data_IF_285361761810
#
_entry.id   IF_285361761810
#
_cell.length_a   1.000
_cell.length_b   1.000
_cell.length_c   1.000
_cell.angle_alpha   90.00
_cell.angle_beta   90.00
_cell.angle_gamma   90.00
#
_symmetry.space_group_name_H-M   'P 1'
#
loop_
_entity.id
_entity.type
_entity.pdbx_description
1 polymer ?
#
# COMPACT_ATOMS: atom_id res chain seq x y z
N UNK A 1 -10.87 -3.55 -0.01
CA UNK A 1 -10.35 -2.05 0.05
C UNK A 1 -11.01 -1.18 1.37
N UNK A 2 -10.45 -0.89 2.19
CA UNK A 2 -10.76 0.16 3.23
C UNK A 2 -10.69 1.58 2.63
N UNK A 3 -11.40 2.51 3.07
CA UNK A 3 -11.42 3.99 3.36
C UNK A 3 -11.73 4.21 4.53
N UNK A 4 -10.85 5.45 5.06
CA UNK A 4 -10.94 6.22 5.82
C UNK A 4 -10.83 7.80 5.89
N UNK A 5 -11.71 8.69 6.64
CA UNK A 5 -11.33 10.12 6.38
C UNK A 5 -10.84 10.43 7.58
N UNK A 6 -9.56 10.72 7.95
CA UNK A 6 -8.75 11.05 8.93
C UNK A 6 -8.36 12.73 9.24
N UNK A 7 -8.72 13.38 10.40
CA UNK A 7 -7.62 14.56 10.50
C UNK A 7 -6.07 14.37 10.58
N UNK A 8 -5.83 15.64 10.48
CA UNK A 8 -4.63 15.64 10.51
C UNK A 8 -3.75 15.31 11.58
N UNK A 9 -4.16 14.90 13.03
CA UNK A 9 -3.62 14.51 13.91
C UNK A 9 -4.03 12.70 14.08
N UNK A 10 -4.26 12.60 12.66
CA UNK A 10 -4.65 11.00 12.64
C UNK A 10 -5.71 10.27 13.12
N UNK A 11 -6.49 11.02 13.78
CA UNK A 11 -7.40 10.58 14.29
C UNK A 11 -9.09 10.10 12.84
N UNK A 12 -9.47 9.21 12.93
CA UNK A 12 -10.70 8.41 11.99
C UNK A 12 -11.91 9.05 12.38
N UNK A 13 -12.48 9.91 11.58
CA UNK A 13 -13.47 10.54 11.73
C UNK A 13 -14.63 9.86 10.86
N UNK A 14 -14.33 8.96 9.51
CA UNK A 14 -15.32 8.53 8.81
C UNK A 14 -14.27 6.54 8.59
N UNK A 15 -14.77 5.95 8.36
CA UNK A 15 -14.13 4.23 8.07
C UNK A 15 -15.67 3.58 7.35
N UNK A 16 -14.66 2.87 6.07
CA UNK A 16 -15.93 2.30 5.35
C UNK A 16 -14.95 1.03 4.76
N UNK A 17 -15.50 -0.13 4.06
CA UNK A 17 -14.60 -1.46 4.01
C UNK A 17 -16.01 -1.97 2.50
N UNK A 18 -15.27 -2.46 1.63
CA UNK A 18 -15.69 -3.15 0.35
C UNK A 18 -14.75 -3.99 0.29
N UNK A 19 -15.31 -5.33 -0.30
CA UNK A 19 -14.96 -6.18 -1.27
C UNK A 19 -14.36 -5.89 -2.57
N UNK A 20 -13.03 -6.49 -2.40
CA UNK A 20 -12.64 -6.36 -4.32
C UNK A 20 -13.28 -7.35 -5.15
N UNK A 21 -14.30 -8.27 -4.34
CA UNK A 21 -15.55 -9.15 -5.63
C UNK A 21 -16.34 -8.43 -6.53
N UNK A 22 -16.74 -6.78 -5.31
CA UNK A 22 -17.56 -5.77 -5.61
C UNK A 22 -17.45 -4.96 -7.00
N UNK A 23 -15.75 -5.14 -7.62
CA UNK A 23 -15.41 -4.52 -9.12
C UNK A 23 -16.07 -5.15 -9.60
N UNK A 24 -16.81 -4.98 -10.43
CA UNK A 24 -17.86 -5.48 -11.52
C UNK A 24 -17.15 -5.76 -13.16
N UNK A 25 -15.78 -4.56 -13.00
CA UNK A 25 -15.39 -4.77 -14.25
C UNK A 25 -13.93 -4.99 -14.23
N UNK A 26 -13.50 -5.86 -13.21
CA UNK A 26 -11.68 -5.71 -12.73
C UNK A 26 -10.89 -4.81 -12.99
N UNK A 27 -11.81 -3.55 -12.78
CA UNK A 27 -10.72 -2.15 -13.13
C UNK A 27 -10.69 -1.54 -11.55
N UNK A 28 -10.27 -1.51 -10.19
CA UNK A 28 -9.77 -1.32 -9.28
C UNK A 28 -9.69 0.08 -9.30
N UNK A 29 -8.94 1.10 -10.33
CA UNK A 29 -8.95 2.35 -9.95
C UNK A 29 -10.46 2.74 -10.40
N UNK A 30 -10.98 2.34 -11.51
CA UNK A 30 -12.71 2.93 -11.50
C UNK A 30 -13.36 2.68 -10.00
N UNK A 31 -13.29 1.61 -9.52
CA UNK A 31 -14.21 1.26 -8.38
C UNK A 31 -13.67 2.05 -7.27
N UNK A 32 -12.44 2.19 -6.89
CA UNK A 32 -11.65 3.55 -5.91
C UNK A 32 -12.26 4.71 -6.34
N UNK A 33 -12.30 5.54 -6.83
CA UNK A 33 -13.37 6.53 -7.76
C UNK A 33 -14.17 6.96 -7.23
N UNK A 34 -15.01 5.92 -7.62
CA UNK A 34 -16.50 5.61 -7.95
C UNK A 34 -16.99 5.74 -6.26
N UNK A 35 -16.39 5.04 -5.07
CA UNK A 35 -16.84 5.13 -3.93
C UNK A 35 -16.23 6.38 -3.30
N UNK A 36 -15.00 6.56 -3.51
CA UNK A 36 -14.00 7.74 -2.85
C UNK A 36 -15.59 9.19 -3.20
N UNK A 37 -16.03 8.89 -4.39
CA UNK A 37 -17.18 10.23 -4.88
C UNK A 37 -18.07 9.98 -4.29
N UNK A 38 -18.92 8.86 -3.99
CA UNK A 38 -19.98 8.41 -3.35
C UNK A 38 -19.40 8.81 -1.38
N UNK A 39 -18.44 8.75 -1.12
CA UNK A 39 -18.12 8.75 0.59
C UNK A 39 -18.42 10.38 0.28
N UNK A 40 -17.69 11.61 -0.45
CA UNK A 40 -17.94 12.61 -0.60
C UNK A 40 -18.88 13.29 -0.34
N UNK A 41 -20.09 12.90 -1.61
CA UNK A 41 -21.04 13.42 -1.90
C UNK A 41 -22.21 12.88 -0.92
N UNK A 42 -22.06 12.27 0.21
CA UNK A 42 -22.83 11.86 1.17
C UNK A 42 -22.25 12.44 2.16
N UNK A 43 -21.19 13.18 2.30
CA UNK A 43 -20.52 13.36 3.87
C UNK A 43 -19.75 14.80 3.07
N UNK A 44 -20.62 15.64 2.54
CA UNK A 44 -20.41 17.28 1.45
C UNK A 44 -19.31 18.40 2.75
N UNK A 45 -19.56 17.85 4.61
CA UNK A 45 -18.56 19.03 5.55
C UNK A 45 -17.53 18.31 5.37
N UNK A 46 -17.17 16.86 5.18
CA UNK A 46 -15.73 16.28 4.73
C UNK A 46 -14.67 16.78 3.41
N UNK A 47 -16.13 16.83 2.10
CA UNK A 47 -15.86 17.28 1.43
C UNK A 47 -15.08 18.60 0.92
N UNK A 48 -15.77 19.28 1.74
CA UNK A 48 -15.05 20.90 1.69
C UNK A 48 -13.85 20.88 2.54
N UNK A 49 -12.81 19.65 2.93
CA UNK A 49 -12.13 20.06 4.07
C UNK A 49 -11.12 18.63 3.54
N UNK A 50 -10.99 17.97 2.53
CA UNK A 50 -9.69 17.12 2.40
C UNK A 50 -9.32 17.75 1.63
N UNK A 51 -8.05 17.89 2.25
CA UNK A 51 -6.66 18.14 1.38
C UNK A 51 -5.49 17.58 0.25
N UNK A 52 -6.32 15.87 0.70
CA UNK A 52 -6.01 15.29 -0.20
C UNK A 52 -5.92 13.67 0.25
N UNK A 53 -5.48 12.64 -0.64
CA UNK A 53 -5.72 11.23 -0.14
C UNK A 53 -4.61 10.38 -0.27
N UNK A 54 -4.10 9.18 0.50
CA UNK A 54 -3.15 8.69 0.52
C UNK A 54 -3.69 7.23 -0.14
N UNK A 55 -2.91 6.43 -0.55
CA UNK A 55 -3.47 4.93 -0.75
C UNK A 55 -2.11 4.48 -0.82
N UNK A 56 -2.55 3.58 0.03
CA UNK A 56 -1.71 2.32 0.75
C UNK A 56 -1.99 0.85 -0.34
N UNK A 57 -0.80 0.65 -1.64
CA UNK A 57 -1.18 -0.25 -2.58
C UNK A 57 -0.10 -1.41 -2.55
N UNK A 58 -0.83 -2.49 -2.78
CA UNK A 58 0.58 -3.59 -2.63
C UNK A 58 1.61 -3.52 -4.23
N UNK A 59 2.39 -3.62 -4.09
CA UNK A 59 2.93 -3.56 -5.05
C UNK A 59 4.47 -2.24 -5.32
N UNK A 60 4.88 -2.43 -5.96
CA UNK A 60 5.86 -1.52 -6.36
C UNK A 60 6.06 0.23 -6.83
N UNK A 61 6.28 0.85 -5.83
CA UNK A 61 5.57 2.22 -6.40
C UNK A 61 6.72 2.88 -5.94
N UNK A 62 7.42 4.19 -6.84
CA UNK A 62 7.93 5.30 -6.79
C UNK A 62 7.07 6.36 -7.31
N UNK A 63 7.27 6.66 -5.54
CA UNK A 63 6.37 7.78 -4.30
C UNK A 63 7.11 9.16 -5.21
N UNK A 64 8.32 9.38 -5.84
CA UNK A 64 8.38 10.48 -6.20
C UNK A 64 7.81 10.73 -7.63
N UNK A 65 7.23 9.91 -8.43
CA UNK A 65 6.66 9.85 -9.64
C UNK A 65 5.07 9.79 -9.25
N UNK A 66 4.97 9.51 -8.25
CA UNK A 66 3.37 8.55 -7.98
C UNK A 66 2.91 7.47 -8.97
N UNK A 67 4.12 6.83 -9.30
CA UNK A 67 3.57 5.86 -10.08
C UNK A 67 4.08 4.68 -9.87
N UNK A 68 3.03 3.78 -10.57
CA UNK A 68 2.84 2.13 -9.94
C UNK A 68 4.59 1.58 -11.07
N UNK A 69 4.94 1.46 -10.37
CA UNK A 69 6.26 0.07 -11.45
C UNK A 69 5.75 -1.21 -11.57
N UNK A 70 5.23 -1.22 -10.23
CA UNK A 70 4.85 -2.98 -10.94
C UNK A 70 3.12 -3.63 -9.89
N UNK A 71 2.50 -3.55 -10.87
CA UNK A 71 0.92 -4.05 -9.85
C UNK A 71 1.07 -5.52 -9.14
N UNK A 72 0.78 -5.58 -8.07
CA UNK A 72 0.41 -6.99 -7.55
C UNK A 72 -0.66 -7.28 -8.31
N UNK A 73 -0.70 -8.82 -8.17
CA UNK A 73 -1.69 -9.56 -8.05
C UNK A 73 -3.37 -9.51 -7.72
N UNK A 74 -2.98 -8.80 -6.25
CA UNK A 74 -3.77 -8.04 -5.99
C UNK A 74 -4.82 -6.72 -5.90
N UNK A 75 -3.70 -6.39 -6.65
CA UNK A 75 -4.45 -4.94 -7.42
C UNK A 75 -4.29 -4.82 -9.17
N UNK A 76 -4.91 -5.44 -9.80
CA UNK A 76 -4.05 -5.49 -11.59
C UNK A 76 -4.83 -4.00 -12.03
N UNK A 77 -3.74 -3.82 -12.71
CA UNK A 77 -4.33 -2.42 -13.65
C UNK A 77 -4.62 -1.02 -12.76
N UNK A 78 -4.25 -0.74 -11.31
CA UNK A 78 -4.25 0.16 -10.57
C UNK A 78 -3.46 1.09 -11.04
N UNK A 79 -3.90 2.74 -10.93
CA UNK A 79 -3.06 3.56 -11.73
C UNK A 79 -3.64 5.02 -11.02
N UNK A 80 -2.32 5.69 -10.01
CA UNK A 80 -2.81 6.64 -9.07
C UNK A 80 -2.88 8.00 -10.13
N UNK A 81 -2.13 7.91 -11.26
CA UNK A 81 -2.79 9.16 -12.28
C UNK A 81 -3.95 9.17 -12.89
N UNK A 82 -4.93 8.40 -13.06
CA UNK A 82 -6.38 8.23 -13.40
C UNK A 82 -6.85 8.48 -12.21
N UNK A 83 -6.56 8.01 -11.18
CA UNK A 83 -7.36 8.75 -9.80
C UNK A 83 -7.21 10.37 -9.73
N UNK A 84 -6.22 10.55 -9.82
CA UNK A 84 -5.94 12.09 -9.85
C UNK A 84 -6.62 13.06 -10.70
N UNK A 85 -6.99 12.61 -12.06
CA UNK A 85 -7.15 13.06 -12.90
C UNK A 85 -9.19 13.62 -12.71
N UNK A 86 -9.24 12.04 -12.21
CA UNK A 86 -10.73 11.61 -11.73
C UNK A 86 -11.43 12.56 -10.64
N UNK A 87 -10.14 12.54 -9.59
CA UNK A 87 -11.10 12.93 -8.38
C UNK A 87 -10.56 14.59 -8.34
N UNK A 88 -9.76 15.03 -8.83
CA UNK A 88 -8.95 16.12 -9.08
C UNK A 88 -8.88 16.65 -7.29
N UNK A 89 -8.13 15.98 -6.83
CA UNK A 89 -7.01 16.07 -5.85
C UNK A 89 -5.98 15.75 -5.90
N UNK A 90 -5.01 16.13 -4.38
CA UNK A 90 -3.71 15.58 -4.67
C UNK A 90 -3.81 13.86 -4.04
N UNK A 91 -3.43 13.28 -4.76
CA UNK A 91 -2.86 11.92 -4.36
C UNK A 91 -1.80 11.42 -4.24
N UNK A 92 -1.54 10.47 -2.82
CA UNK A 92 0.31 10.36 -3.15
C UNK A 92 -0.07 8.93 -2.69
N UNK A 93 0.76 7.63 -3.54
CA UNK A 93 0.76 6.43 -3.67
C UNK A 93 1.88 5.75 -2.93
N UNK A 94 1.74 5.02 -2.02
CA UNK A 94 2.91 4.20 -1.39
C UNK A 94 2.44 3.13 -1.17
N UNK A 95 3.58 2.06 -0.82
CA UNK A 95 3.67 0.66 -0.88
C UNK A 95 3.42 0.71 0.44
N UNK A 96 1.88 -0.33 0.57
CA UNK A 96 1.01 -0.87 2.06
C UNK A 96 1.91 -1.49 3.17
N UNK A 97 2.79 -1.63 3.13
CA UNK A 97 3.89 -2.41 4.03
C UNK A 97 4.96 -0.83 4.70
N UNK A 98 5.32 0.10 3.91
CA UNK A 98 5.91 1.11 4.06
C UNK A 98 5.26 1.68 4.85
N UNK A 99 3.48 1.99 4.24
CA UNK A 99 2.52 3.03 4.97
C UNK A 99 2.34 2.17 6.32
N UNK A 100 2.46 1.27 6.43
CA UNK A 100 2.54 0.55 8.18
C UNK A 100 3.87 0.92 9.28
N UNK A 101 4.93 0.72 8.39
CA UNK A 101 6.10 1.18 9.19
C UNK A 101 5.88 2.50 9.19
N UNK A 102 5.57 3.56 8.50
CA UNK A 102 5.75 5.09 8.53
C UNK A 102 4.95 5.57 9.56
N UNK A 103 3.31 4.59 9.53
CA UNK A 103 2.37 4.96 10.30
C UNK A 103 2.85 4.74 11.71
N UNK A 104 3.55 3.72 12.04
CA UNK A 104 4.00 3.30 13.47
C UNK A 104 5.09 4.22 13.84
N UNK A 105 5.93 4.84 12.95
CA UNK A 105 7.01 5.80 13.37
C UNK A 105 6.21 7.18 13.38
N UNK A 106 4.91 7.69 12.88
CA UNK A 106 4.21 8.63 13.08
C UNK A 106 3.70 8.99 14.29
N UNK A 107 2.76 7.85 14.76
CA UNK A 107 1.39 7.56 15.59
C UNK A 107 2.74 7.05 16.66
N UNK A 108 3.37 6.40 16.90
CA UNK A 108 4.09 5.78 18.35
C UNK A 108 5.22 6.54 18.66
N UNK A 109 5.56 7.74 19.62
CA UNK A 109 5.88 8.39 20.09
C UNK A 109 7.49 7.68 20.70
N UNK A 110 7.32 6.51 20.88
CA UNK A 110 8.14 5.45 21.50
C UNK A 110 9.01 5.16 20.53
N UNK A 111 8.48 4.88 19.19
CA UNK A 111 9.29 4.59 17.76
C UNK A 111 10.58 5.48 18.18
N UNK A 112 11.73 4.07 17.53
CA UNK A 112 12.49 4.57 17.14
C UNK A 112 13.72 5.62 15.83
N UNK A 113 14.42 6.35 15.83
CA UNK A 113 14.30 7.23 14.48
C UNK A 113 14.70 6.02 13.55
N UNK A 114 15.52 4.84 13.52
CA UNK A 114 16.12 3.52 12.74
C UNK A 114 15.02 2.05 13.17
N UNK A 115 14.14 1.99 12.71
CA UNK A 115 14.28 0.44 12.91
C UNK A 115 13.45 -0.06 11.15
N UNK A 116 13.48 -1.83 11.54
CA UNK A 116 12.99 -2.82 10.35
C UNK A 116 11.21 -2.98 10.49
N UNK A 117 10.65 -3.00 9.83
CA UNK A 117 9.33 -3.19 9.71
C UNK A 117 8.87 -4.50 9.12
N UNK A 118 9.03 -5.70 10.08
CA UNK A 118 8.47 -7.13 9.13
C UNK A 118 6.70 -7.69 9.28
N UNK A 119 6.62 -7.39 8.24
CA UNK A 119 5.09 -7.64 7.72
C UNK A 119 5.19 -9.47 6.97
N UNK A 120 4.84 -10.52 7.73
CA UNK A 120 4.52 -11.55 7.59
C UNK A 120 2.93 -11.75 7.13
N UNK A 121 2.62 -12.20 6.10
CA UNK A 121 0.62 -12.58 5.55
C UNK A 121 0.65 -13.25 4.44
N UNK A 122 0.05 -12.75 3.45
CA UNK A 122 -0.18 -13.18 2.07
C UNK A 122 1.41 -13.36 1.46
N UNK A 123 1.96 -12.25 1.74
CA UNK A 123 3.79 -12.16 1.40
C UNK A 123 4.33 -11.93 2.34
N UNK A 124 5.58 -11.82 2.25
CA UNK A 124 7.09 -11.27 3.31
C UNK A 124 7.28 -9.96 2.70
N UNK A 125 7.58 -8.98 3.33
CA UNK A 125 8.02 -7.58 3.30
C UNK A 125 8.76 -7.45 4.24
N UNK A 126 9.56 -6.07 4.15
CA UNK A 126 10.64 -5.77 5.36
C UNK A 126 10.43 -4.30 5.20
N UNK A 127 9.78 -3.06 5.74
CA UNK A 127 10.19 -1.87 5.48
C UNK A 127 10.98 -1.32 6.18
N UNK A 128 11.63 -0.32 5.97
CA UNK A 128 13.09 0.30 6.68
C UNK A 128 12.69 1.70 6.97
N UNK A 129 12.59 2.14 8.21
CA UNK A 129 13.05 3.66 8.58
C UNK A 129 14.46 3.75 9.11
N UNK A 130 14.94 4.88 8.39
CA UNK A 130 16.45 5.23 8.91
C UNK A 130 16.74 6.80 8.98
N UNK A 131 17.16 6.99 9.75
CA UNK A 131 17.37 8.38 10.43
C UNK A 131 15.59 9.05 10.08
N UNK A 132 14.67 8.60 10.49
CA UNK A 132 13.07 9.12 10.76
C UNK A 132 12.64 9.24 9.00
N UNK A 133 13.15 8.21 8.33
CA UNK A 133 12.96 8.65 7.09
C UNK A 133 12.72 7.35 6.26
N UNK A 134 11.57 6.79 5.39
CA UNK A 134 11.25 5.60 4.24
C UNK A 134 12.61 5.58 3.54
N UNK A 135 13.29 3.89 3.60
CA UNK A 135 14.36 3.70 2.64
C UNK A 135 13.61 3.08 1.74
N UNK A 136 13.65 3.71 0.68
CA UNK A 136 12.99 2.97 -0.44
C UNK A 136 14.40 2.05 -1.68
N UNK A 137 15.24 2.27 -1.51
CA UNK A 137 16.05 2.18 -2.00
C UNK A 137 16.64 2.87 -3.64
N UNK A 138 17.62 2.83 -4.16
CA UNK A 138 17.17 3.56 -5.46
C UNK A 138 16.30 2.75 -6.84
N UNK A 139 15.95 2.07 -6.94
CA UNK A 139 14.78 1.61 -7.62
C UNK A 139 13.07 1.10 -6.77
N UNK A 140 13.18 1.66 -5.65
CA UNK A 140 12.02 1.31 -4.51
C UNK A 140 11.61 0.25 -4.52
N UNK A 141 12.68 -1.19 -4.32
CA UNK A 141 12.85 -2.58 -4.37
C UNK A 141 13.57 -2.89 -2.75
N UNK A 142 13.68 -2.00 -1.88
CA UNK A 142 14.12 -2.03 -0.95
C UNK A 142 12.88 -2.58 0.11
N UNK A 143 13.42 -3.86 0.66
CA UNK A 143 11.96 -4.60 1.37
C UNK A 143 11.96 -5.65 1.11
N UNK A 144 11.77 -6.48 -0.44
CA UNK A 144 11.91 -7.77 -0.95
C UNK A 144 12.08 -8.39 -0.17
N UNK A 145 12.45 -9.08 0.87
CA UNK A 145 12.96 -9.57 1.77
C UNK A 145 11.87 -11.31 1.56
N UNK A 146 11.23 -11.17 1.46
CA UNK A 146 10.64 -12.40 1.04
C UNK A 146 10.82 -13.35 -0.61
N UNK A 147 11.29 -12.52 -1.18
CA UNK A 147 12.19 -13.12 -2.66
C UNK A 147 13.47 -13.38 -2.71
N UNK A 148 13.84 -13.14 -1.11
CA UNK A 148 15.23 -13.61 -0.80
C UNK A 148 15.38 -15.32 -1.37
N UNK A 149 16.25 -15.66 -2.16
CA UNK A 149 16.03 -17.67 -2.49
C UNK A 149 16.77 -18.46 -1.28
N UNK A 150 16.36 -18.91 -0.28
CA UNK A 150 16.44 -19.35 0.87
C UNK A 150 17.08 -21.33 0.40
N UNK A 151 16.59 -21.57 -0.57
CA UNK A 151 16.53 -22.91 -1.15
C UNK A 151 16.78 -22.99 -2.67
N UNK A 152 17.38 -22.96 -3.48
CA UNK A 152 17.76 -22.92 -4.36
C UNK A 152 16.34 -23.90 -5.59
N UNK A 153 16.50 -25.30 -4.74
CA UNK A 153 15.87 -26.48 -5.37
C UNK A 153 14.09 -26.48 -4.38
N UNK A 154 13.75 -25.48 -4.21
CA UNK A 154 12.79 -25.33 -3.16
C UNK A 154 11.25 -25.53 -3.92
N UNK A 155 10.06 -24.63 -3.50
CA UNK A 155 8.75 -24.45 -4.17
C UNK A 155 8.84 -23.33 -4.99
N UNK A 156 8.48 -23.48 -6.28
CA UNK A 156 8.14 -21.78 -7.23
C UNK A 156 7.12 -20.77 -6.38
N UNK A 157 7.91 -19.67 -6.51
CA UNK A 157 7.57 -18.16 -5.84
C UNK A 157 6.46 -18.26 -7.14
N UNK A 158 5.57 -17.37 -6.99
CA UNK A 158 4.66 -16.33 -7.73
C UNK A 158 5.93 -15.23 -8.73
N UNK A 159 6.95 -15.11 -7.97
CA UNK A 159 7.67 -13.94 -8.82
C UNK A 159 8.92 -14.94 -9.83
N UNK A 160 8.30 -15.98 -10.02
CA UNK A 160 9.05 -17.41 -11.15
C UNK A 160 10.16 -17.69 -11.03
N UNK A 161 10.64 -17.44 -9.64
CA UNK A 161 12.12 -18.67 -9.11
C UNK A 161 11.80 -19.32 -8.08
N UNK A 162 12.64 -19.41 -7.49
CA UNK A 162 12.27 -20.60 -6.69
C UNK A 162 13.31 -21.05 -5.49
N UNK A 163 12.57 -21.27 -4.57
CA UNK A 163 13.13 -21.40 -3.07
C UNK A 163 13.25 -20.31 -2.53
N UNK A 164 11.93 -18.70 -2.52
CA UNK A 164 12.03 -17.85 -1.95
C UNK A 164 11.85 -17.96 -0.53
N UNK A 165 11.88 -17.21 0.43
CA UNK A 165 11.60 -17.41 1.63
C UNK A 165 9.80 -17.49 2.27
N UNK A 166 9.59 -16.32 1.16
CA UNK A 166 7.94 -16.48 1.40
C UNK A 166 7.10 -17.76 1.36
N UNK A 167 8.21 -18.67 0.26
CA UNK A 167 7.12 -19.80 0.27
C UNK A 167 7.42 -21.09 1.40
N UNK A 168 8.16 -20.57 2.83
CA UNK A 168 8.63 -21.42 3.39
C UNK A 168 7.53 -20.42 5.11
N UNK A 169 7.48 -19.55 4.97
CA UNK A 169 6.64 -18.56 6.23
C UNK A 169 5.50 -17.88 6.12
N UNK A 170 5.15 -17.60 4.56
CA UNK A 170 3.51 -16.96 4.33
C UNK A 170 2.67 -17.24 4.67
N UNK A 171 1.37 -16.72 4.88
CA UNK A 171 0.66 -17.50 4.98
C UNK A 171 -0.33 -18.00 4.20
N UNK A 172 0.34 -17.59 2.79
CA UNK A 172 -0.60 -18.77 1.41
C UNK A 172 0.46 -19.33 1.33
N UNK A 173 1.73 -19.64 1.91
CA UNK A 173 2.43 -21.16 1.69
C UNK A 173 2.18 -22.07 3.24
N UNK A 174 1.88 -21.64 3.46
CA UNK A 174 1.35 -22.71 5.04
C UNK A 174 0.47 -23.20 4.64
#
# INVERSE_FOLDING_TARGET
IRFSICNLRGDTVFQSSFSVKETDNGNITDFIAEKAEDILKENPSFAASIVGMGIAVPGHIDAHQDKVITNSSLCPQFSGEALKKRLNIPIICENNVRCMAFGRYLFDRSSPDTFAFFHVGAGMFCALIENSKLFQGTNYYAGEIGHTIVNPNGKKCECGKYGCLQTYCSETWL
#
